data_IF_160699692639
#
_entry.id   IF_160699692639
#
_cell.length_a   1.000
_cell.length_b   1.000
_cell.length_c   1.000
_cell.angle_alpha   90.00
_cell.angle_beta   90.00
_cell.angle_gamma   90.00
#
_symmetry.space_group_name_H-M   'P 1'
#
loop_
_entity.id
_entity.type
_entity.pdbx_description
1 polymer ?
#
# COMPACT_ATOMS: atom_id res chain seq x y z
N UNK A 1 -18.77 -4.68 -0.91
CA UNK A 1 -19.08 -4.30 -2.10
C UNK A 1 -18.82 -2.34 -2.23
N UNK A 2 -19.26 -1.51 -1.32
CA UNK A 2 -19.11 -0.21 -1.58
C UNK A 2 -17.83 -0.09 -0.73
N UNK A 3 -17.19 -0.86 0.55
CA UNK A 3 -15.94 -0.77 0.88
C UNK A 3 -14.72 -0.96 -0.52
N UNK A 4 -14.93 -2.38 -0.89
CA UNK A 4 -14.22 -2.39 -1.94
C UNK A 4 -13.71 -0.97 -3.16
N UNK A 5 -15.39 -0.30 -3.58
CA UNK A 5 -15.25 0.44 -4.57
C UNK A 5 -14.61 1.71 -4.25
N UNK A 6 -14.35 2.05 -2.78
CA UNK A 6 -14.06 3.22 -2.26
C UNK A 6 -12.35 3.32 -1.79
N UNK A 7 -11.97 1.78 -2.06
CA UNK A 7 -10.57 1.62 -1.19
C UNK A 7 -9.97 1.10 -3.02
N UNK A 8 -10.46 1.12 -3.48
CA UNK A 8 -9.88 0.83 -4.67
C UNK A 8 -10.07 1.82 -5.77
N UNK A 9 -11.10 2.68 -5.43
CA UNK A 9 -10.52 4.62 -5.73
C UNK A 9 -9.69 5.79 -5.01
N UNK A 10 -9.41 5.38 -3.84
CA UNK A 10 -8.60 5.62 -2.77
C UNK A 10 -7.09 5.74 -3.77
N UNK A 11 -7.19 4.01 -3.47
CA UNK A 11 -5.51 3.83 -4.13
C UNK A 11 -5.25 4.01 -5.69
N UNK A 12 -6.36 4.10 -6.06
CA UNK A 12 -5.84 4.73 -7.60
C UNK A 12 -5.84 6.56 -7.35
N UNK A 13 -6.57 7.17 -6.74
CA UNK A 13 -5.53 7.98 -6.49
C UNK A 13 -4.66 8.66 -6.25
N UNK A 14 -4.38 7.91 -4.70
CA UNK A 14 -3.09 8.06 -4.59
C UNK A 14 -1.69 7.86 -5.08
N UNK A 15 -1.66 6.67 -5.53
CA UNK A 15 -1.14 5.88 -6.55
C UNK A 15 -0.79 6.88 -7.64
N UNK A 16 -2.22 7.76 -8.03
CA UNK A 16 -2.11 8.70 -9.73
C UNK A 16 -1.60 10.36 -9.17
N UNK A 17 -1.89 9.92 -7.56
CA UNK A 17 -1.43 11.59 -7.30
C UNK A 17 0.33 11.95 -6.70
N UNK A 18 0.99 10.17 -6.25
CA UNK A 18 2.23 10.46 -6.60
C UNK A 18 2.78 10.34 -7.83
N UNK A 19 2.54 9.06 -8.73
CA UNK A 19 2.90 9.05 -9.88
C UNK A 19 3.10 10.09 -10.91
N UNK A 20 2.00 11.20 -11.14
CA UNK A 20 2.02 12.42 -11.70
C UNK A 20 2.43 13.59 -11.15
N UNK A 21 2.16 13.80 -10.10
CA UNK A 21 2.49 15.13 -9.10
C UNK A 21 3.81 14.78 -8.21
N UNK A 22 3.88 14.29 -7.37
CA UNK A 22 4.96 14.00 -5.82
C UNK A 22 6.07 13.26 -7.11
N UNK A 23 5.73 12.24 -7.34
CA UNK A 23 7.22 11.57 -7.74
C UNK A 23 8.45 12.54 -8.57
N UNK A 24 8.55 13.42 -9.19
CA UNK A 24 9.39 14.29 -9.46
C UNK A 24 9.67 15.35 -7.96
N UNK A 25 9.36 15.16 -7.20
CA UNK A 25 9.66 16.17 -6.31
C UNK A 25 10.38 14.85 -4.70
N UNK A 26 10.52 13.98 -5.22
CA UNK A 26 11.04 13.19 -4.22
C UNK A 26 12.51 13.15 -4.58
N UNK A 27 13.75 13.28 -3.84
CA UNK A 27 15.12 12.98 -4.70
C UNK A 27 15.55 11.31 -4.74
N UNK A 28 15.75 11.31 -5.80
CA UNK A 28 16.52 10.38 -6.90
C UNK A 28 14.88 9.20 -7.43
N UNK A 29 14.05 10.27 -8.10
CA UNK A 29 12.98 9.23 -8.46
C UNK A 29 12.47 8.07 -9.51
N UNK A 30 13.80 7.51 -9.87
CA UNK A 30 14.73 6.81 -10.46
C UNK A 30 14.73 5.45 -9.80
N UNK A 31 15.01 5.33 -8.86
CA UNK A 31 15.12 4.46 -7.78
C UNK A 31 14.10 3.46 -7.51
N UNK A 32 14.43 2.38 -7.30
CA UNK A 32 13.03 1.22 -7.01
C UNK A 32 12.16 1.81 -5.86
N UNK A 33 11.01 1.73 -6.23
CA UNK A 33 9.81 2.10 -4.96
C UNK A 33 9.97 1.66 -3.77
N UNK A 34 10.40 0.21 -3.61
CA UNK A 34 10.65 -0.12 -2.41
C UNK A 34 11.62 0.74 -1.85
N UNK A 35 12.84 1.18 -2.33
CA UNK A 35 13.74 2.23 -1.85
C UNK A 35 12.95 3.60 -1.43
N UNK A 36 12.07 4.28 -2.24
CA UNK A 36 11.79 5.35 -1.67
C UNK A 36 10.77 5.03 -0.93
N UNK A 37 10.01 4.15 -0.31
CA UNK A 37 9.12 3.49 0.69
C UNK A 37 9.89 3.72 2.14
N UNK A 38 10.85 3.15 1.63
CA UNK A 38 12.12 2.91 2.87
C UNK A 38 12.24 4.11 3.40
N UNK A 39 12.61 5.14 2.21
CA UNK A 39 13.44 6.72 3.04
C UNK A 39 11.58 7.11 3.12
N UNK A 40 10.87 7.16 2.83
CA UNK A 40 9.73 7.75 3.14
C UNK A 40 9.33 7.90 4.77
N UNK A 41 9.64 6.48 5.42
CA UNK A 41 9.15 6.30 6.31
C UNK A 41 10.56 7.57 7.28
N UNK A 42 11.23 7.40 6.79
CA UNK A 42 12.77 8.32 7.57
C UNK A 42 11.86 9.68 7.36
N UNK A 43 11.33 10.14 6.97
CA UNK A 43 11.09 11.40 6.86
C UNK A 43 9.80 11.89 6.21
N UNK A 44 8.19 10.95 7.14
CA UNK A 44 7.48 10.95 6.88
C UNK A 44 6.36 12.10 6.60
N UNK A 45 6.76 13.52 7.06
CA UNK A 45 6.10 14.66 7.25
C UNK A 45 6.31 15.28 6.07
N UNK A 46 7.13 14.90 5.07
CA UNK A 46 6.73 15.46 3.65
C UNK A 46 5.74 14.79 3.08
N UNK A 47 4.97 16.11 2.28
CA UNK A 47 3.86 15.33 1.54
C UNK A 47 3.81 14.61 0.61
N UNK A 48 5.29 14.62 -0.35
CA UNK A 48 5.14 13.42 -1.03
C UNK A 48 5.26 11.94 -0.28
N UNK A 49 6.03 12.16 0.23
CA UNK A 49 6.49 10.68 1.12
C UNK A 49 5.28 10.37 2.06
N UNK A 50 4.44 11.10 2.40
CA UNK A 50 2.93 10.95 2.94
C UNK A 50 2.27 10.61 2.01
N UNK A 51 2.34 10.96 0.85
CA UNK A 51 1.25 10.40 0.01
C UNK A 51 1.47 8.65 -0.64
N UNK A 52 2.74 8.83 -0.62
CA UNK A 52 3.66 7.23 -1.16
C UNK A 52 3.04 6.19 0.05
N UNK A 53 3.29 6.42 1.32
CA UNK A 53 3.05 5.51 2.63
C UNK A 53 1.55 5.51 2.36
N UNK A 54 0.72 6.14 2.50
CA UNK A 54 -0.73 5.83 2.31
C UNK A 54 -1.03 5.32 1.08
N UNK A 55 -1.11 5.23 -0.27
CA UNK A 55 -0.80 4.44 -0.98
C UNK A 55 -0.05 3.04 -0.79
N UNK A 56 1.16 2.65 -0.45
CA UNK A 56 1.66 1.90 -0.09
C UNK A 56 0.42 1.03 0.61
N UNK A 57 0.28 1.74 1.97
CA UNK A 57 -0.66 0.94 2.93
C UNK A 57 -2.02 0.61 2.74
N UNK A 58 -2.84 1.16 1.79
CA UNK A 58 -3.80 1.68 0.74
C UNK A 58 -3.92 -0.35 -0.24
N UNK A 59 -2.50 -0.14 -0.67
CA UNK A 59 -2.08 -1.75 -1.47
C UNK A 59 -2.07 -2.70 -0.26
N UNK A 60 -0.90 -2.55 0.89
CA UNK A 60 -1.10 -3.42 1.72
C UNK A 60 -2.47 -4.31 2.49
N UNK A 61 -3.49 -3.19 2.56
CA UNK A 61 -5.04 -3.77 3.59
C UNK A 61 -5.62 -3.85 1.66
N UNK A 62 -5.48 -3.68 0.57
CA UNK A 62 -6.38 -4.39 -0.24
C UNK A 62 -6.86 -5.53 -0.38
N UNK A 63 -5.84 -6.80 -0.51
CA UNK A 63 -6.33 -8.28 -0.16
C UNK A 63 -7.37 -8.51 0.90
N UNK A 64 -7.65 -7.79 2.26
CA UNK A 64 -8.07 -7.70 3.65
C UNK A 64 -9.56 -7.30 2.82
N UNK A 65 -9.50 -5.70 2.42
CA UNK A 65 -10.58 -5.00 1.69
C UNK A 65 -11.47 -6.34 1.07
N UNK A 66 -10.54 -6.77 0.07
CA UNK A 66 -11.16 -7.43 -1.55
C UNK A 66 -11.87 -8.91 -0.48
N UNK A 67 -11.50 -9.44 0.67
CA UNK A 67 -11.87 -10.84 0.72
C UNK A 67 -13.05 -10.43 1.95
N UNK A 68 -13.00 -9.47 3.13
CA UNK A 68 -14.21 -9.05 3.89
C UNK A 68 -15.28 -8.54 2.52
N UNK A 69 -14.60 -8.37 1.46
CA UNK A 69 -16.27 -7.67 0.76
C UNK A 69 -16.95 -8.77 0.01
N UNK A 70 -16.39 -10.22 -0.37
CA UNK A 70 -16.87 -11.05 -0.42
C UNK A 70 -17.83 -11.64 0.37
N UNK A 71 -17.31 -11.27 1.92
CA UNK A 71 -17.92 -12.14 2.48
C UNK A 71 -18.39 -13.54 2.75
N UNK A 72 -17.32 -14.28 2.75
CA UNK A 72 -17.34 -15.76 3.04
C UNK A 72 -17.73 -15.75 4.30
N UNK A 73 -19.18 -16.67 4.64
CA UNK A 73 -19.96 -16.78 5.62
C UNK A 73 -19.30 -18.54 6.57
N UNK A 74 -17.95 -18.51 6.23
CA UNK A 74 -17.40 -19.69 6.37
C UNK A 74 -15.88 -19.27 6.35
N UNK A 75 -14.98 -20.63 6.92
CA UNK A 75 -13.83 -20.35 7.69
C UNK A 75 -12.93 -19.99 6.34
N UNK A 76 -13.54 -19.49 5.05
CA UNK A 76 -12.84 -19.03 3.73
C UNK A 76 -12.05 -17.58 4.65
N UNK A 77 -12.70 -16.89 4.41
CA UNK A 77 -12.59 -15.88 5.57
C UNK A 77 -11.31 -15.64 6.43
N UNK A 78 -10.17 -17.17 7.11
CA UNK A 78 -9.27 -17.59 7.87
C UNK A 78 -8.05 -17.58 6.70
N UNK A 79 -8.44 -18.27 5.64
CA UNK A 79 -7.50 -18.13 4.42
C UNK A 79 -6.96 -16.83 3.83
N UNK A 80 -8.60 -15.78 3.75
CA UNK A 80 -7.85 -14.07 3.20
C UNK A 80 -6.72 -13.60 4.61
N UNK A 81 -7.21 -13.75 5.60
CA UNK A 81 -6.74 -13.17 6.94
C UNK A 81 -5.09 -13.86 6.63
N UNK A 82 -4.83 -14.67 6.68
CA UNK A 82 -3.60 -15.65 6.45
C UNK A 82 -2.67 -15.14 5.40
N UNK A 83 -3.71 -15.45 4.07
CA UNK A 83 -2.60 -14.57 2.47
C UNK A 83 -2.72 -13.20 2.75
N UNK A 84 -3.28 -12.34 3.82
CA UNK A 84 -2.98 -11.54 3.70
C UNK A 84 -1.99 -10.91 4.73
N UNK A 85 -1.79 -11.57 5.70
CA UNK A 85 -1.01 -11.55 6.70
C UNK A 85 0.74 -11.56 6.18
N UNK A 86 0.64 -13.22 4.94
CA UNK A 86 1.61 -13.06 4.47
C UNK A 86 2.05 -12.23 3.29
N UNK A 87 0.86 -11.32 2.57
CA UNK A 87 1.56 -10.45 1.70
C UNK A 87 1.86 -9.26 2.21
N UNK A 88 1.54 -9.28 3.28
CA UNK A 88 1.63 -7.72 4.08
C UNK A 88 3.31 -7.90 5.06
N UNK A 89 3.48 -8.90 5.17
CA UNK A 89 5.04 -9.79 6.02
C UNK A 89 6.04 -9.44 5.12
N UNK A 90 5.39 -10.11 3.22
CA UNK A 90 6.23 -9.98 2.63
C UNK A 90 6.82 -8.63 2.13
N UNK A 91 5.49 -7.66 1.81
CA UNK A 91 5.76 -6.67 0.97
C UNK A 91 6.53 -5.62 2.66
N UNK A 92 6.22 -5.41 3.38
CA UNK A 92 7.04 -5.05 4.65
C UNK A 92 8.47 -5.25 4.91
N UNK A 93 8.87 -6.48 4.83
CA UNK A 93 9.86 -7.03 4.78
C UNK A 93 10.96 -6.39 3.86
N UNK A 94 10.66 -6.23 2.46
CA UNK A 94 11.45 -5.91 1.30
C UNK A 94 11.50 -4.37 1.22
N UNK A 95 10.01 -3.75 2.05
CA UNK A 95 10.47 -2.52 2.30
C UNK A 95 11.02 -1.54 3.57
N UNK A 96 11.16 -2.35 4.46
CA UNK A 96 11.69 -1.92 5.83
C UNK A 96 12.98 -2.06 6.42
N UNK A 97 12.89 -3.50 6.04
CA UNK A 97 14.15 -4.66 6.88
C UNK A 97 15.12 -5.10 5.44
N UNK A 98 14.95 -4.17 4.62
CA UNK A 98 16.11 -4.31 3.09
C UNK A 98 17.50 -4.09 3.69
N UNK A 99 18.60 -4.83 4.36
CA UNK A 99 19.39 -4.41 4.70
C UNK A 99 20.41 -4.11 3.15
#
# INVERSE_FOLDING_TARGET
>A
MWLLIIHSLALFLFVFLYSFRFRNLVPNPEQSILIQIQAATKDWKSTPNLVLLIAFLLFLLFPLTLGFSFYLQSDANVVVVILWIIWAYNWSKYSFFRE
#
